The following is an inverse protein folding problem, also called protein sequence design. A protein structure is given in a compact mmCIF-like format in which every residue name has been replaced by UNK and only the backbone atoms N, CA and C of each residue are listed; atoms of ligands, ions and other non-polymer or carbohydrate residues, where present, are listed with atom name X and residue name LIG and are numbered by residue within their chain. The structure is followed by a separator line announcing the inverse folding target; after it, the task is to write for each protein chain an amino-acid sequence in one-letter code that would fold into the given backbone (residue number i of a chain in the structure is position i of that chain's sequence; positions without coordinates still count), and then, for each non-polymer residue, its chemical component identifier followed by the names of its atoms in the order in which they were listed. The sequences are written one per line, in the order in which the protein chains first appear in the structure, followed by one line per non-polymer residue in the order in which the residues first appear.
data_IF_635776140326
#
_entry.id   IF_635776140326
#
_cell.length_a   1.000
_cell.length_b   1.000
_cell.length_c   1.000
_cell.angle_alpha   90.00
_cell.angle_beta   90.00
_cell.angle_gamma   90.00
#
_symmetry.space_group_name_H-M   'P 1'
#
loop_
_entity.id
_entity.type
_entity.pdbx_description
1 polymer ?
#
# COMPACT_ATOMS: atom_id res chain seq x y z
N UNK A 1 9.79 63.45 38.37
CA UNK A 1 10.08 62.58 36.79
C UNK A 1 10.02 60.69 37.78
N UNK A 2 9.20 60.22 38.01
CA UNK A 2 8.64 58.65 38.75
C UNK A 2 7.92 57.98 37.62
N UNK A 3 8.45 56.55 36.70
CA UNK A 3 7.78 55.78 36.03
C UNK A 3 7.00 54.81 37.18
N UNK A 4 5.77 55.16 36.53
CA UNK A 4 4.51 53.79 36.71
C UNK A 4 4.49 52.35 36.06
N UNK A 5 5.20 51.45 36.10
CA UNK A 5 5.01 50.55 35.17
C UNK A 5 3.77 49.47 35.65
N UNK A 6 3.21 49.49 34.18
CA UNK A 6 1.75 49.00 34.27
C UNK A 6 1.97 47.46 33.66
N UNK A 7 1.80 46.10 34.25
CA UNK A 7 1.96 45.02 33.87
C UNK A 7 0.03 44.75 33.78
N UNK A 8 0.16 44.35 32.04
CA UNK A 8 -1.15 43.86 31.59
C UNK A 8 -0.81 42.42 31.32
N UNK A 9 -1.77 41.43 32.38
CA UNK A 9 -1.77 40.35 31.95
C UNK A 9 -2.67 39.73 31.25
N UNK A 10 -2.61 39.52 29.86
CA UNK A 10 -2.77 38.59 28.48
C UNK A 10 -3.12 37.69 29.26
N UNK A 11 -4.73 37.01 29.57
CA UNK A 11 -5.08 35.49 29.00
C UNK A 11 -5.07 34.94 27.96
N UNK A 12 -4.10 34.31 27.93
CA UNK A 12 -4.22 33.35 26.52
C UNK A 12 -5.39 32.27 26.37
N UNK A 13 -6.71 32.79 25.83
CA UNK A 13 -7.42 31.46 25.14
C UNK A 13 -6.77 30.35 24.29
N UNK A 14 -6.89 29.25 25.34
CA UNK A 14 -6.48 27.85 24.38
C UNK A 14 -7.45 27.56 23.56
N UNK A 15 -7.30 28.18 22.38
CA UNK A 15 -7.95 27.85 20.83
C UNK A 15 -7.89 26.05 21.17
N UNK A 16 -8.75 25.25 21.04
CA UNK A 16 -9.06 23.94 20.43
C UNK A 16 -8.34 23.95 19.28
N UNK A 17 -7.01 23.73 19.12
CA UNK A 17 -6.09 23.43 17.72
C UNK A 17 -7.17 21.97 17.37
N UNK A 18 -7.89 21.88 16.53
CA UNK A 18 -8.39 20.67 15.98
C UNK A 18 -7.51 20.56 15.33
N UNK A 19 -6.53 18.96 15.41
CA UNK A 19 -5.43 18.55 14.92
C UNK A 19 -6.34 18.13 13.45
N UNK A 20 -6.11 19.28 12.15
CA UNK A 20 -6.03 18.81 11.26
C UNK A 20 -5.85 17.47 10.62
N UNK A 21 -6.63 16.56 10.72
CA UNK A 21 -5.96 15.34 10.20
C UNK A 21 -5.46 15.43 8.80
N UNK A 22 -3.66 14.78 8.03
CA UNK A 22 -3.34 15.33 7.12
C UNK A 22 -4.35 14.80 6.02
N UNK A 23 -4.61 15.53 5.00
CA UNK A 23 -5.32 15.05 4.00
C UNK A 23 -4.87 14.08 3.39
N UNK A 24 -5.70 13.17 3.27
CA UNK A 24 -4.84 11.81 2.44
C UNK A 24 -4.88 12.41 0.87
N UNK A 25 -3.50 12.05 0.39
CA UNK A 25 -3.43 12.00 -0.80
C UNK A 25 -4.06 11.11 -1.92
N UNK A 26 -4.82 11.49 -2.70
CA UNK A 26 -5.27 10.84 -3.79
C UNK A 26 -5.14 10.34 -5.15
N UNK A 27 -3.88 9.86 -5.60
CA UNK A 27 -3.43 10.13 -6.94
C UNK A 27 -4.01 9.16 -8.03
N UNK A 28 -4.89 8.65 -7.33
CA UNK A 28 -5.76 7.26 -8.64
C UNK A 28 -6.55 8.47 -9.62
N UNK A 29 -6.29 7.96 -10.71
CA UNK A 29 -7.39 8.54 -11.70
C UNK A 29 -8.93 8.53 -11.69
N UNK A 30 -9.65 9.53 -11.83
CA UNK A 30 -11.27 9.52 -11.26
C UNK A 30 -11.68 8.51 -11.58
N UNK A 31 -11.92 7.62 -12.63
CA UNK A 31 -12.94 6.52 -12.91
C UNK A 31 -12.07 5.41 -12.58
N UNK A 32 -10.88 4.97 -12.16
CA UNK A 32 -9.61 3.85 -11.28
C UNK A 32 -10.73 3.82 -10.00
N UNK A 33 -11.81 2.50 -9.60
CA UNK A 33 -12.33 2.35 -8.51
C UNK A 33 -11.71 1.55 -7.35
N UNK A 34 -11.45 1.60 -6.40
CA UNK A 34 -10.99 0.72 -5.32
C UNK A 34 -11.52 -0.75 -5.14
N UNK A 35 -11.27 -1.04 -5.36
CA UNK A 35 -11.58 -2.52 -4.96
C UNK A 35 -12.63 -3.17 -3.69
N UNK A 36 -13.96 -3.70 -4.21
CA UNK A 36 -14.27 -4.13 -2.59
C UNK A 36 -13.25 -5.03 -1.98
N UNK A 37 -12.23 -6.13 -2.28
CA UNK A 37 -11.77 -6.45 -1.49
C UNK A 37 -10.52 -5.93 -1.19
N UNK A 38 -10.39 -4.73 -1.74
CA UNK A 38 -9.17 -4.22 -1.28
C UNK A 38 -9.87 -3.20 0.50
N UNK A 39 -11.33 -2.68 0.24
CA UNK A 39 -12.29 -2.00 1.34
C UNK A 39 -11.79 -3.17 2.45
N UNK A 40 -12.78 -4.49 2.21
CA UNK A 40 -13.17 -5.28 2.83
C UNK A 40 -11.35 -6.30 3.69
N UNK A 41 -10.18 -6.70 2.81
CA UNK A 41 -9.21 -6.94 3.72
C UNK A 41 -8.67 -5.47 4.31
N UNK A 42 -9.08 -4.11 4.15
CA UNK A 42 -8.35 -3.21 5.14
C UNK A 42 -9.07 -3.28 6.03
N UNK A 43 -10.24 -3.41 6.53
CA UNK A 43 -11.01 -3.32 7.12
C UNK A 43 -10.74 -5.19 7.89
N UNK A 44 -10.54 -5.92 7.72
CA UNK A 44 -10.47 -7.07 7.98
C UNK A 44 -8.69 -7.10 9.43
N UNK A 45 -7.96 -6.53 8.44
CA UNK A 45 -6.18 -6.03 9.02
C UNK A 45 -6.73 -5.16 10.40
N UNK A 46 -7.34 -4.09 10.30
CA UNK A 46 -7.66 -3.31 11.58
C UNK A 46 -8.39 -4.37 12.65
N UNK A 47 -9.93 -4.83 12.31
CA UNK A 47 -10.15 -5.58 13.25
C UNK A 47 -9.88 -6.60 13.65
N UNK A 48 -8.75 -7.52 13.17
CA UNK A 48 -7.84 -8.82 13.63
C UNK A 48 -6.66 -8.13 14.28
N UNK A 49 -6.15 -6.94 14.00
CA UNK A 49 -4.55 -6.19 14.40
C UNK A 49 -4.05 -7.22 14.12
N UNK A 50 -4.30 -7.58 12.53
CA UNK A 50 -2.77 -8.19 11.68
C UNK A 50 -1.80 -7.17 11.43
N UNK A 51 -1.88 -6.34 11.49
CA UNK A 51 -0.55 -5.53 11.44
C UNK A 51 -0.07 -5.25 12.09
N UNK A 52 -0.57 -5.47 13.83
CA UNK A 52 0.12 -5.38 15.18
C UNK A 52 0.08 -3.75 15.13
N UNK A 53 -0.39 -2.83 15.04
CA UNK A 53 -0.53 -1.69 15.25
C UNK A 53 0.61 -1.07 14.06
N UNK A 54 1.18 -1.55 13.18
CA UNK A 54 2.00 -1.21 11.98
C UNK A 54 1.38 -0.46 11.08
N UNK A 55 1.67 0.48 10.31
CA UNK A 55 0.85 1.23 9.21
C UNK A 55 0.92 -0.32 8.32
N UNK A 56 0.37 -0.28 7.13
CA UNK A 56 0.59 -1.13 6.02
C UNK A 56 -0.24 -0.34 4.80
N UNK A 57 0.29 -1.46 3.77
CA UNK A 57 -0.02 -1.18 2.41
C UNK A 57 -1.33 -2.65 1.96
N UNK A 58 -1.93 -1.78 0.96
CA UNK A 58 -2.98 -2.98 0.29
C UNK A 58 -2.35 -3.02 -1.15
N UNK A 59 -1.98 -3.76 -2.11
CA UNK A 59 -1.42 -3.53 -3.51
C UNK A 59 -2.57 -4.41 -4.29
N UNK A 60 -3.66 -3.90 -4.80
CA UNK A 60 -4.29 -4.58 -5.91
C UNK A 60 -3.73 -4.41 -7.14
N UNK A 61 -3.49 -5.91 -7.60
CA UNK A 61 -2.42 -6.09 -9.07
C UNK A 61 -3.48 -5.46 -10.70
N UNK A 62 -4.43 -5.80 -10.06
CA UNK A 62 -6.16 -6.31 -10.72
C UNK A 62 -5.76 -4.49 -11.22
N UNK A 63 -5.96 -3.92 -10.60
CA UNK A 63 -6.14 -2.37 -10.81
C UNK A 63 -5.59 -1.70 -10.67
N UNK A 64 -4.06 -2.29 -10.65
CA UNK A 64 -2.54 -1.65 -10.63
C UNK A 64 -2.60 -0.61 -9.82
N UNK A 65 -3.03 -0.46 -8.35
CA UNK A 65 -3.13 0.68 -7.13
C UNK A 65 -2.49 0.04 -5.70
N UNK A 66 -1.92 0.81 -5.15
CA UNK A 66 -1.50 0.85 -3.80
C UNK A 66 -2.08 1.78 -3.01
N UNK A 67 -2.93 1.11 -1.83
CA UNK A 67 -3.41 2.37 -0.76
C UNK A 67 -2.06 2.20 0.20
N UNK A 68 -2.29 2.88 0.72
CA UNK A 68 -1.46 3.19 2.46
C UNK A 68 -2.01 3.64 3.64
N UNK A 69 -2.28 3.04 4.51
CA UNK A 69 -3.10 3.14 5.28
C UNK A 69 -2.02 3.40 7.50
N UNK A 70 -2.67 4.20 8.03
CA UNK A 70 -2.11 3.83 9.10
C UNK A 70 -2.23 2.63 10.00
N UNK A 71 -1.20 2.79 11.43
CA UNK A 71 -1.20 1.60 12.29
C UNK A 71 -2.87 1.83 12.82
N UNK A 72 -3.68 2.67 12.67
CA UNK A 72 -4.98 3.45 13.58
C UNK A 72 -6.06 2.73 12.19
N UNK A 73 -5.36 2.52 10.96
CA UNK A 73 -6.40 1.73 9.76
C UNK A 73 -6.56 3.15 8.95
N UNK A 74 -6.92 4.21 9.14
CA UNK A 74 -6.93 5.90 8.26
C UNK A 74 -6.09 5.91 7.17
N UNK A 75 -6.61 5.82 6.19
CA UNK A 75 -6.11 5.82 4.37
C UNK A 75 -5.45 7.14 4.97
N UNK A 76 -3.88 6.99 4.53
CA UNK A 76 -2.94 8.31 4.24
C UNK A 76 -2.79 8.25 2.39
N UNK A 77 -3.14 7.53 1.97
CA UNK A 77 -3.30 7.69 0.59
C UNK A 77 -3.25 6.62 -0.41
N UNK A 78 -4.11 7.12 -1.66
CA UNK A 78 -3.78 6.11 -2.76
C UNK A 78 -3.18 6.66 -4.19
N UNK A 79 -2.52 5.62 -5.08
CA UNK A 79 -2.16 5.88 -6.16
C UNK A 79 -1.75 5.06 -7.02
N UNK A 80 -1.76 5.17 -8.21
CA UNK A 80 -1.70 4.40 -9.35
C UNK A 80 -0.33 3.65 -8.99
N UNK A 81 0.42 2.09 -9.49
CA UNK A 81 1.56 1.67 -9.46
C UNK A 81 1.80 1.03 -10.84
N UNK A 82 3.06 0.73 -11.00
CA UNK A 82 3.49 -0.03 -11.90
C UNK A 82 4.03 -1.23 -11.65
N UNK A 83 4.33 -2.32 -12.23
CA UNK A 83 4.09 -3.69 -11.75
C UNK A 83 4.58 -4.38 -12.47
N UNK A 84 4.74 -5.79 -12.35
CA UNK A 84 5.82 -6.70 -12.61
C UNK A 84 5.04 -6.40 -14.13
N UNK A 85 5.97 -6.84 -15.33
CA UNK A 85 5.76 -6.67 -16.05
C UNK A 85 4.84 -8.28 -17.12
N UNK A 86 5.01 -9.43 -15.95
CA UNK A 86 4.10 -10.39 -16.20
C UNK A 86 3.04 -10.91 -15.18
N UNK A 87 2.10 -11.51 -15.49
CA UNK A 87 1.00 -11.48 -14.61
C UNK A 87 1.25 -12.97 -14.02
N UNK A 88 1.09 -12.75 -12.55
CA UNK A 88 1.60 -13.81 -11.95
C UNK A 88 1.94 -13.58 -9.98
N UNK A 89 1.30 -14.60 -9.25
CA UNK A 89 1.91 -13.89 -7.77
C UNK A 89 2.64 -14.79 -7.15
N UNK A 90 3.66 -15.42 -8.06
CA UNK A 90 4.95 -16.53 -7.65
C UNK A 90 5.89 -15.68 -8.17
N UNK A 91 7.31 -15.56 -7.36
CA UNK A 91 8.45 -15.18 -7.66
C UNK A 91 8.84 -16.56 -8.34
N UNK A 92 9.98 -16.49 -9.45
CA UNK A 92 10.31 -17.62 -9.98
C UNK A 92 11.77 -17.90 -9.36
N UNK A 93 11.93 -19.72 -9.26
CA UNK A 93 12.75 -19.75 -8.47
C UNK A 93 14.34 -18.66 -8.94
N UNK A 94 15.43 -18.78 -7.88
CA UNK A 94 16.66 -18.13 -8.00
C UNK A 94 16.50 -16.60 -8.80
N UNK A 95 15.24 -15.33 -9.05
CA UNK A 95 15.27 -14.22 -9.72
C UNK A 95 15.96 -13.45 -8.78
N UNK A 96 15.86 -13.39 -7.75
CA UNK A 96 16.46 -12.41 -7.02
C UNK A 96 18.29 -12.57 -6.78
N UNK A 97 18.93 -13.52 -7.42
CA UNK A 97 19.91 -13.84 -7.44
C UNK A 97 20.58 -13.27 -9.07
N UNK A 98 19.20 -13.21 -10.18
CA UNK A 98 19.59 -12.47 -11.90
C UNK A 98 20.32 -11.09 -11.82
N UNK A 99 20.62 -10.81 -12.23
CA UNK A 99 20.69 -9.44 -13.03
C UNK A 99 19.28 -8.77 -13.29
N UNK A 100 18.67 -7.74 -13.71
CA UNK A 100 17.26 -7.10 -13.93
C UNK A 100 17.56 -7.79 -15.41
N UNK A 101 17.98 -7.38 -16.00
CA UNK A 101 18.51 -7.80 -17.66
C UNK A 101 18.06 -8.81 -18.17
N UNK A 102 18.24 -10.06 -17.21
CA UNK A 102 18.37 -11.68 -17.07
C UNK A 102 17.01 -12.04 -16.56
N UNK A 103 16.48 -11.48 -15.86
CA UNK A 103 15.02 -12.01 -15.84
C UNK A 103 13.90 -12.10 -17.10
N UNK A 104 14.31 -13.73 -17.09
CA UNK A 104 12.87 -14.08 -18.25
C UNK A 104 11.22 -13.17 -17.93
N UNK A 105 11.20 -12.37 -19.30
CA UNK A 105 9.65 -11.42 -19.50
C UNK A 105 8.68 -12.07 -18.58
N UNK A 106 8.58 -13.60 -18.77
CA UNK A 106 7.39 -14.48 -17.99
C UNK A 106 7.78 -14.42 -16.31
N UNK A 107 8.93 -14.12 -16.01
CA UNK A 107 9.44 -14.22 -14.95
C UNK A 107 9.23 -12.88 -13.92
N UNK A 108 8.92 -11.70 -14.41
CA UNK A 108 9.08 -10.47 -14.64
C UNK A 108 7.47 -10.26 -13.36
N UNK A 109 7.20 -10.92 -12.71
CA UNK A 109 6.28 -10.80 -11.21
C UNK A 109 6.31 -10.03 -10.28
N UNK A 110 4.71 -9.66 -9.66
CA UNK A 110 4.78 -8.96 -8.41
C UNK A 110 4.51 -10.27 -7.61
N UNK A 111 4.70 -10.48 -6.75
CA UNK A 111 4.33 -11.81 -6.23
C UNK A 111 3.19 -11.55 -4.83
N UNK A 112 1.95 -12.01 -5.04
CA UNK A 112 0.75 -11.89 -3.90
C UNK A 112 1.27 -12.27 -2.19
N UNK A 113 0.92 -11.70 -1.65
CA UNK A 113 1.11 -12.91 -0.17
C UNK A 113 1.28 -11.23 0.68
N UNK A 114 1.24 -11.66 1.97
CA UNK A 114 1.40 -10.67 3.40
C UNK A 114 2.59 -10.54 3.35
N UNK A 115 3.65 -9.46 3.45
CA UNK A 115 5.15 -9.39 3.82
C UNK A 115 4.86 -8.49 4.81
N UNK A 116 5.96 -8.97 5.65
CA UNK A 116 6.83 -7.83 6.85
C UNK A 116 8.09 -6.92 5.99
N UNK A 117 7.90 -6.05 5.69
CA UNK A 117 8.44 -4.68 5.07
C UNK A 117 9.34 -4.03 5.68
N UNK A 118 10.58 -2.83 5.39
CA UNK A 118 11.12 -1.95 6.09
C UNK A 118 12.23 -1.31 5.08
N UNK A 119 12.61 -0.45 5.11
CA UNK A 119 13.84 0.54 4.72
C UNK A 119 15.23 -0.47 5.15
N UNK A 120 15.88 -0.69 3.44
CA UNK A 120 17.02 -1.19 4.57
C UNK A 120 17.98 -1.07 3.01
N UNK A 121 19.47 -1.84 3.05
CA UNK A 121 20.29 -1.46 2.05
C UNK A 121 19.92 -2.27 0.68
N UNK A 122 20.64 -1.06 -0.29
CA UNK A 122 20.50 -1.72 -1.34
C UNK A 122 21.81 -1.86 -2.50
N UNK A 123 22.33 -2.60 -3.16
CA UNK A 123 23.48 -2.50 -3.68
C UNK A 123 23.90 -1.39 -4.64
N UNK A 124 22.58 -1.45 -5.42
CA UNK A 124 22.60 -0.69 -6.76
C UNK A 124 21.67 0.90 -6.53
N UNK A 125 20.96 1.03 -5.63
CA UNK A 125 19.83 1.94 -4.88
C UNK A 125 20.20 2.69 -3.63
N UNK A 126 21.34 2.12 -2.89
CA UNK A 126 21.97 2.48 -1.63
C UNK A 126 20.52 1.79 -0.55
N UNK A 127 19.96 2.72 -0.37
CA UNK A 127 18.63 2.18 0.37
C UNK A 127 17.17 2.31 -0.04
N UNK A 128 16.43 1.67 0.24
CA UNK A 128 14.76 0.86 -0.73
C UNK A 128 13.98 0.77 0.18
N UNK A 129 12.71 0.54 -0.07
CA UNK A 129 12.04 0.07 1.29
C UNK A 129 11.33 -1.73 0.40
N UNK A 130 12.31 -2.35 0.96
CA UNK A 130 12.11 -3.81 0.99
C UNK A 130 10.68 -4.47 1.24
N UNK A 131 9.75 -4.54 0.06
CA UNK A 131 8.35 -5.38 0.62
C UNK A 131 9.11 -7.31 1.03
N UNK A 132 9.67 -7.73 0.55
CA UNK A 132 10.26 -9.34 0.69
C UNK A 132 11.25 -8.85 -0.25
N UNK A 133 12.41 -9.32 1.15
CA UNK A 133 14.04 -9.10 0.67
C UNK A 133 13.98 -10.55 0.10
N UNK A 134 13.46 -11.53 0.12
CA UNK A 134 13.96 -12.60 -0.47
C UNK A 134 13.26 -13.21 -2.33
N UNK A 135 12.42 -12.31 -2.50
CA UNK A 135 12.48 -12.30 -3.90
C UNK A 135 12.86 -11.20 -4.47
N UNK A 136 13.50 -10.19 -3.71
CA UNK A 136 14.18 -8.83 -4.09
C UNK A 136 13.29 -8.35 -4.65
N UNK A 137 11.56 -7.66 -3.73
CA UNK A 137 11.01 -7.06 -4.42
C UNK A 137 10.75 -5.64 -3.44
N UNK A 138 10.90 -4.35 -4.00
CA UNK A 138 10.60 -3.60 -3.29
C UNK A 138 9.56 -2.20 -3.73
N UNK A 139 9.54 -1.44 -2.48
CA UNK A 139 8.41 -0.11 -3.47
C UNK A 139 9.28 0.71 -3.56
N UNK A 140 9.48 1.70 -4.36
CA UNK A 140 10.60 2.73 -5.11
C UNK A 140 9.57 3.89 -5.88
N UNK A 141 9.91 5.12 -5.63
CA UNK A 141 9.53 5.78 -7.10
C UNK A 141 10.46 5.56 -8.35
N UNK A 142 8.84 5.60 -9.28
CA UNK A 142 9.70 5.75 -10.77
C UNK A 142 10.58 6.55 -11.12
N UNK A 143 11.70 5.43 -11.50
CA UNK A 143 12.66 6.31 -12.82
C UNK A 143 12.28 7.03 -13.86
N UNK A 144 12.79 8.31 -13.52
CA UNK A 144 12.24 9.39 -15.16
C UNK A 144 13.21 9.03 -16.56
N UNK A 145 14.61 8.38 -15.82
CA UNK A 145 15.45 8.55 -17.14
C UNK A 145 15.29 7.87 -18.18
N UNK A 146 14.43 6.96 -18.46
CA UNK A 146 14.42 6.27 -19.19
C UNK A 146 13.54 6.49 -20.36
N UNK A 147 13.06 7.53 -21.26
CA UNK A 147 11.92 7.52 -21.67
C UNK A 147 11.47 6.57 -22.69
N UNK A 148 11.81 6.17 -23.33
CA UNK A 148 11.28 5.10 -24.02
C UNK A 148 10.49 3.90 -23.12
N UNK A 149 10.77 3.84 -22.07
CA UNK A 149 9.63 3.08 -20.89
C UNK A 149 8.10 4.14 -20.37
N UNK A 150 8.33 5.36 -20.99
CA UNK A 150 6.98 6.09 -21.04
C UNK A 150 6.16 5.78 -19.22
N UNK A 151 7.30 5.95 -17.69
CA UNK A 151 6.65 5.22 -16.77
C UNK A 151 5.44 5.99 -16.87
N UNK A 152 5.66 7.64 -16.80
CA UNK A 152 4.91 9.06 -16.46
C UNK A 152 3.65 8.33 -16.87
N UNK A 153 3.08 8.44 -18.08
CA UNK A 153 2.56 8.22 -19.06
C UNK A 153 1.52 6.84 -18.75
N UNK A 154 2.46 5.62 -18.23
CA UNK A 154 1.89 4.65 -17.97
C UNK A 154 1.02 4.55 -16.37
N UNK A 155 1.63 5.31 -15.53
CA UNK A 155 1.18 5.75 -14.43
C UNK A 155 -0.07 6.64 -14.63
N UNK A 156 -0.42 7.49 -15.27
CA UNK A 156 -1.78 8.27 -15.83
C UNK A 156 -2.42 7.35 -16.54
N UNK A 157 -2.08 6.66 -16.87
CA UNK A 157 -3.20 5.67 -17.69
C UNK A 157 -4.10 5.30 -17.58
N UNK A 158 -5.52 5.14 -17.62
CA UNK A 158 -7.26 4.70 -17.33
C UNK A 158 -6.45 2.92 -17.04
N UNK A 159 -5.55 2.42 -17.57
CA UNK A 159 -5.92 1.05 -18.04
C UNK A 159 -4.59 0.55 -17.35
N UNK A 160 -4.68 -0.62 -15.54
CA UNK A 160 -4.22 -1.21 -15.48
C UNK A 160 -3.25 -1.98 -16.19
N UNK A 161 -3.56 -2.51 -17.87
CA UNK A 161 -2.72 -3.11 -18.60
C UNK A 161 -1.01 -2.52 -18.77
N UNK A 162 -1.19 -1.20 -19.05
CA UNK A 162 -0.35 -0.17 -19.20
C UNK A 162 0.67 0.11 -18.25
N UNK A 163 0.47 -0.33 -16.83
CA UNK A 163 1.09 -0.38 -15.74
C UNK A 163 2.06 -1.65 -16.01
N UNK A 164 1.94 -2.49 -16.50
CA UNK A 164 2.86 -3.81 -16.22
C UNK A 164 4.48 -3.16 -17.10
N UNK A 165 5.22 -3.30 -16.75
CA UNK A 165 6.63 -2.64 -17.26
C UNK A 165 7.67 -3.49 -16.10
N UNK A 166 7.97 -3.20 -14.60
CA UNK A 166 8.93 -4.07 -14.05
C UNK A 166 8.85 -5.00 -14.52
N UNK A 167 10.14 -5.07 -13.17
CA UNK A 167 10.99 -6.94 -13.10
C UNK A 167 10.11 -7.70 -11.86
N UNK A 168 9.48 -6.63 -10.98
CA UNK A 168 8.25 -7.46 -9.85
C UNK A 168 8.20 -5.88 -8.96
N UNK A 169 9.41 -5.39 -8.86
CA UNK A 169 9.26 -3.94 -8.08
C UNK A 169 7.48 -3.24 -8.01
N UNK A 170 7.71 -2.55 -6.97
CA UNK A 170 6.33 -1.39 -6.96
C UNK A 170 6.79 -0.45 -7.33
N UNK A 171 6.74 0.18 -8.00
CA UNK A 171 6.56 1.79 -8.79
C UNK A 171 5.54 2.94 -8.09
N UNK A 172 5.64 3.68 -7.96
CA UNK A 172 4.86 4.99 -7.75
C UNK A 172 4.97 6.15 -8.36
N UNK A 173 4.05 6.88 -7.99
CA UNK A 173 4.98 9.06 -8.64
C UNK A 173 5.81 9.13 -7.38
N UNK A 174 6.96 10.19 -7.73
CA UNK A 174 7.66 10.49 -7.09
C UNK A 174 7.29 11.16 -5.46
N UNK A 175 5.91 11.83 -5.93
CA UNK A 175 5.20 12.69 -5.35
C UNK A 175 4.71 11.51 -3.90
N UNK A 176 4.02 10.59 -4.71
CA UNK A 176 3.73 9.72 -3.55
C UNK A 176 4.29 8.69 -2.31
N UNK A 177 5.27 8.74 -3.21
CA UNK A 177 6.58 8.08 -2.59
C UNK A 177 6.86 8.96 -1.26
N UNK A 178 7.01 10.28 -1.62
CA UNK A 178 7.82 11.34 -0.65
C UNK A 178 6.69 11.61 0.68
N UNK A 179 5.45 11.75 0.09
CA UNK A 179 4.18 12.57 0.82
C UNK A 179 3.84 11.04 1.62
N UNK A 180 3.70 10.12 1.28
CA UNK A 180 3.27 9.07 2.05
C UNK A 180 3.99 7.75 2.22
N UNK A 181 4.41 7.16 1.56
CA UNK A 181 5.24 5.88 1.72
C UNK A 181 6.49 6.03 2.48
N UNK A 182 7.35 6.92 2.14
CA UNK A 182 8.70 7.11 2.86
C UNK A 182 8.41 8.07 4.34
N UNK A 183 7.31 8.29 4.71
CA UNK A 183 6.49 8.98 6.10
C UNK A 183 5.91 7.93 6.83
N UNK A 184 5.12 7.02 6.21
CA UNK A 184 4.17 5.72 6.80
C UNK A 184 5.34 5.10 7.18
N UNK A 185 6.47 4.33 6.26
CA UNK A 185 7.10 3.31 6.55
C UNK A 185 8.11 3.66 7.33
N UNK A 186 8.77 4.60 7.84
CA UNK A 186 10.43 5.04 8.24
C UNK A 186 10.36 3.64 9.46
N UNK A 187 9.32 3.44 10.25
CA UNK A 187 9.67 2.07 11.24
C UNK A 187 9.39 0.91 10.55
N UNK A 188 9.31 0.72 8.91
CA UNK A 188 8.65 -0.59 8.73
C UNK A 188 7.16 -0.58 8.81
N UNK A 189 6.38 -1.89 7.97
CA UNK A 189 5.00 -2.28 7.86
C UNK A 189 5.25 -3.36 7.38
N UNK A 190 3.60 -3.70 7.21
CA UNK A 190 2.63 -4.50 6.90
C UNK A 190 2.49 -4.01 5.08
N UNK A 191 2.69 -5.14 4.34
CA UNK A 191 2.19 -4.99 2.99
C UNK A 191 1.67 -6.52 2.53
N UNK A 192 0.36 -6.04 1.71
CA UNK A 192 -0.75 -7.12 1.57
C UNK A 192 -1.01 -7.07 -0.46
N UNK A 193 -0.07 -7.70 -0.95
CA UNK A 193 -0.53 -8.09 -2.14
C UNK A 193 -1.40 -8.86 -2.77
N UNK A 194 -2.49 -8.43 -3.17
CA UNK A 194 -3.85 -9.16 -3.75
C UNK A 194 -3.04 -9.84 -4.69
N UNK A 195 -3.89 -11.66 -4.85
CA UNK A 195 -3.30 -12.27 -6.33
C UNK A 195 -4.14 -11.98 -7.19
N UNK A 196 -3.77 -12.31 -8.25
CA UNK A 196 -4.45 -12.14 -9.31
C UNK A 196 -3.99 -13.64 -10.60
N UNK A 197 -4.35 -14.91 -9.63
CA UNK A 197 -4.17 -16.14 -10.35
C UNK A 197 -4.93 -16.75 -8.98
N UNK A 198 -4.12 -17.03 -8.19
CA UNK A 198 -4.31 -17.86 -7.01
C UNK A 198 -5.77 -17.13 -6.34
N UNK A 199 -6.45 -17.90 -5.83
CA UNK A 199 -7.94 -17.47 -4.92
C UNK A 199 -7.58 -16.47 -4.13
N UNK A 200 -8.29 -15.79 -3.14
CA UNK A 200 -7.82 -15.27 -1.79
C UNK A 200 -7.62 -16.13 -1.10
N UNK A 201 -8.38 -17.05 -1.09
CA UNK A 201 -8.32 -18.40 0.47
C UNK A 201 -7.15 -18.97 0.22
N UNK A 202 -6.38 -19.05 -0.89
CA UNK A 202 -4.78 -19.80 -0.69
C UNK A 202 -3.71 -18.74 -0.72
N UNK A 203 -4.34 -17.41 -0.58
CA UNK A 203 -3.42 -16.43 -0.25
C UNK A 203 -3.66 -15.53 0.90
N UNK A 204 -4.44 -15.51 1.62
CA UNK A 204 -5.09 -15.04 2.82
C UNK A 204 -6.03 -15.63 3.18
N UNK A 205 -5.71 -17.21 4.07
CA UNK A 205 -6.94 -18.22 4.51
C UNK A 205 -7.56 -17.37 5.57
N UNK A 206 -6.87 -16.64 7.00
CA UNK A 206 -7.80 -15.95 7.49
C UNK A 206 -8.51 -14.85 7.57
N UNK A 207 -8.08 -13.98 6.11
CA UNK A 207 -9.24 -13.02 5.81
C UNK A 207 -10.57 -13.67 5.07
N UNK A 208 -10.01 -14.31 4.09
CA UNK A 208 -10.90 -15.11 3.73
C UNK A 208 -12.60 -16.45 4.72
N UNK A 209 -11.86 -16.87 5.80
CA UNK A 209 -12.44 -17.43 6.69
C UNK A 209 -13.29 -16.48 7.84
N UNK A 210 -12.99 -15.40 7.44
CA UNK A 210 -13.55 -14.62 8.24
C UNK A 210 -15.22 -13.87 7.40
N UNK A 211 -15.40 -13.92 6.60
CA UNK A 211 -15.89 -14.02 5.41
C UNK A 211 -17.14 -14.92 6.00
N UNK A 212 -16.77 -16.24 6.03
CA UNK A 212 -17.45 -17.59 6.21
C UNK A 212 -18.26 -17.20 7.61
N UNK A 213 -17.67 -16.93 8.90
CA UNK A 213 -18.21 -16.93 10.11
C UNK A 213 -19.48 -15.66 9.91
N UNK A 214 -18.83 -14.47 9.53
CA UNK A 214 -20.05 -13.56 9.44
C UNK A 214 -21.40 -13.98 8.73
N UNK A 215 -21.14 -14.86 7.73
CA UNK A 215 -22.23 -14.98 6.73
C UNK A 215 -23.28 -16.01 7.49
N UNK A 216 -22.25 -17.14 8.31
CA UNK A 216 -23.31 -17.53 9.61
C UNK A 216 -23.98 -17.20 10.73
N UNK A 217 -23.21 -16.12 11.06
CA UNK A 217 -24.32 -15.76 12.14
C UNK A 217 -25.20 -14.99 11.89
N UNK A 218 -25.12 -14.28 10.44
CA UNK A 218 -26.79 -13.41 10.14
C UNK A 218 -27.51 -14.02 9.53
N UNK A 219 -27.44 -15.38 9.48
CA UNK A 219 -28.72 -16.55 9.14
C UNK A 219 -28.92 -17.29 10.26
N UNK A 220 -28.44 -17.25 11.28
CA UNK A 220 -28.94 -17.62 12.72
C UNK A 220 -29.53 -16.56 13.46
N UNK A 221 -29.37 -15.04 13.69
CA UNK A 221 -30.14 -14.14 14.19
C UNK A 221 -31.57 -14.07 13.57
N UNK A 222 -31.86 -14.65 12.20
CA UNK A 222 -33.02 -14.28 11.34
C UNK A 222 -34.08 -15.10 12.00
N UNK A 223 -33.23 -16.40 12.32
CA UNK A 223 -33.96 -17.35 12.64
C UNK A 223 -34.75 -17.82 14.23
N UNK A 224 -33.98 -16.73 15.02
CA UNK A 224 -34.37 -16.51 16.39
C UNK A 224 -35.22 -15.66 16.57
N UNK A 225 -35.27 -14.14 15.52
CA UNK A 225 -36.56 -13.55 16.08
C UNK A 225 -37.28 -13.30 14.88
N UNK A 226 -37.62 -15.18 14.56
CA UNK A 226 -39.14 -15.75 13.86
C UNK A 226 -40.10 -16.59 14.97
N UNK A 227 -39.41 -16.29 16.44
CA UNK A 227 -40.55 -17.58 17.59
C UNK A 227 -40.70 -16.40 18.51
#
# INVERSE_FOLDING_TARGET
MAMALMLSVGVAHAGNAVAQSPTSIDELPPDQKVSETVIELAGWVVASNDSEGYPFAVIDKTAAQVLVFGGDGRLRGAAPALLGSAIGDHSAPGVAGLALREIPGRDRTTPAGRYVGGYGPSIDAGRVLWVDYDSAVSIHPTATGVPSEKRPERLASPSPDDNRITHGCINVSPTFYEQVVSSAFKRGGVFYILPEKASIADTFPEFAGSHTTSHSSSAQDTRHASQ
#
